data_IF_392710810623
#
_entry.id   IF_392710810623
#
_cell.length_a   1.000
_cell.length_b   1.000
_cell.length_c   1.000
_cell.angle_alpha   90.00
_cell.angle_beta   90.00
_cell.angle_gamma   90.00
#
_symmetry.space_group_name_H-M   'P 1'
#
loop_
_entity.id
_entity.type
_entity.pdbx_description
1 polymer ?
#
# COMPACT_ATOMS: atom_id res chain seq x y z
N UNK A 1 -6.82 22.85 -30.54
CA UNK A 1 -6.03 22.50 -29.54
C UNK A 1 -5.81 22.42 -27.99
N UNK A 2 -7.37 22.76 -27.69
CA UNK A 2 -7.71 23.05 -25.95
C UNK A 2 -7.87 22.19 -25.70
N UNK A 3 -8.33 20.53 -26.76
CA UNK A 3 -8.77 19.09 -26.18
C UNK A 3 -7.08 18.42 -25.88
N UNK A 4 -6.21 18.61 -26.08
CA UNK A 4 -4.99 18.15 -26.30
C UNK A 4 -4.07 18.38 -25.26
N UNK A 5 -4.05 19.37 -24.69
CA UNK A 5 -3.55 20.09 -23.58
C UNK A 5 -4.39 19.59 -22.09
N UNK A 6 -5.60 19.42 -22.32
CA UNK A 6 -6.50 18.93 -20.93
C UNK A 6 -6.35 17.78 -21.29
N UNK A 7 -6.28 16.72 -22.43
CA UNK A 7 -5.76 15.35 -22.16
C UNK A 7 -4.06 15.09 -21.43
N UNK A 8 -3.33 15.71 -21.52
CA UNK A 8 -1.68 16.11 -21.25
C UNK A 8 -2.14 16.49 -19.92
N UNK A 9 -2.69 17.45 -19.20
CA UNK A 9 -2.67 17.44 -18.23
C UNK A 9 -3.24 16.13 -16.93
N UNK A 10 -4.29 15.35 -17.74
CA UNK A 10 -4.81 14.39 -16.87
C UNK A 10 -3.81 13.12 -16.84
N UNK A 11 -2.64 12.71 -17.70
CA UNK A 11 -1.49 11.44 -17.30
C UNK A 11 -0.48 12.06 -16.59
N UNK A 12 -1.63 12.97 -15.42
CA UNK A 12 -0.51 12.59 -14.01
C UNK A 12 0.05 11.22 -12.91
N UNK A 13 1.28 10.86 -13.32
CA UNK A 13 1.34 10.00 -12.15
C UNK A 13 0.62 9.99 -11.30
N UNK A 14 0.09 8.97 -10.80
CA UNK A 14 -0.77 8.60 -9.99
C UNK A 14 0.08 9.11 -8.20
N UNK A 15 -0.51 10.07 -7.78
CA UNK A 15 0.55 10.12 -6.58
C UNK A 15 0.27 9.30 -5.54
N UNK A 16 1.86 9.27 -5.45
CA UNK A 16 2.42 8.63 -4.15
C UNK A 16 1.42 8.62 -2.78
N UNK A 17 1.30 7.46 -1.61
CA UNK A 17 0.79 6.97 -0.85
C UNK A 17 0.90 8.18 0.16
N UNK A 18 -0.24 8.84 0.49
CA UNK A 18 0.06 10.76 1.48
C UNK A 18 0.31 10.74 2.81
N UNK A 19 -0.22 9.27 3.56
CA UNK A 19 0.37 8.65 4.72
C UNK A 19 -0.79 7.82 4.96
N UNK A 20 -0.67 7.10 6.34
CA UNK A 20 -1.18 6.39 7.11
C UNK A 20 -2.72 6.62 6.86
N UNK A 21 -3.32 7.80 6.55
CA UNK A 21 -4.94 8.03 6.08
C UNK A 21 -5.28 8.00 5.29
N UNK A 22 -4.19 7.61 4.20
CA UNK A 22 -4.25 7.74 2.62
C UNK A 22 -5.94 7.04 2.41
N UNK A 23 -6.46 7.17 1.86
CA UNK A 23 -8.03 5.97 1.72
C UNK A 23 -7.63 4.59 0.82
N UNK A 24 -6.55 5.46 -0.03
CA UNK A 24 -6.05 3.30 -0.73
C UNK A 24 -5.63 2.64 0.26
N UNK A 25 -4.84 3.49 1.55
CA UNK A 25 -4.63 2.27 3.23
C UNK A 25 -5.99 1.61 3.66
N UNK A 26 -6.52 2.52 4.27
CA UNK A 26 -8.09 2.14 5.04
C UNK A 26 -9.04 1.47 3.80
N UNK A 27 -9.42 1.52 2.68
CA UNK A 27 -10.29 1.03 1.90
C UNK A 27 -9.21 0.35 0.86
N UNK A 28 -8.78 -0.69 0.90
CA UNK A 28 -7.61 -1.10 -0.60
C UNK A 28 -8.66 -1.75 -1.36
N UNK A 29 -8.51 -0.94 -2.86
CA UNK A 29 -9.29 -1.65 -4.17
C UNK A 29 -8.49 -2.33 -4.70
N UNK A 30 -8.75 -3.43 -5.45
CA UNK A 30 -8.59 -4.28 -6.30
C UNK A 30 -7.29 -3.51 -7.18
N UNK A 31 -6.15 -4.61 -6.78
CA UNK A 31 -4.76 -4.28 -7.34
C UNK A 31 -3.76 -3.56 -6.70
N UNK A 32 -4.71 -2.64 -5.33
CA UNK A 32 -3.59 -1.99 -4.40
C UNK A 32 -3.30 -3.26 -3.24
N UNK A 33 -1.83 -3.74 -3.42
CA UNK A 33 -1.41 -4.68 -2.40
C UNK A 33 -0.68 -3.81 -1.50
N UNK A 34 -0.25 -4.26 -0.60
CA UNK A 34 0.47 -4.25 0.78
C UNK A 34 0.97 -5.33 1.83
N UNK A 35 2.05 -4.79 2.51
CA UNK A 35 2.34 -6.09 3.18
C UNK A 35 3.62 -5.57 4.49
N UNK A 36 3.78 -6.01 5.14
CA UNK A 36 4.81 -6.02 6.31
C UNK A 36 5.60 -7.28 6.54
N UNK A 37 6.73 -7.44 6.77
CA UNK A 37 7.55 -8.22 7.55
C UNK A 37 6.85 -9.05 8.86
N UNK A 38 6.11 -10.80 8.89
CA UNK A 38 5.77 -11.03 9.83
C UNK A 38 6.65 -11.20 11.03
N UNK A 39 6.16 -11.00 12.46
CA UNK A 39 6.61 -11.14 13.19
C UNK A 39 7.58 -10.15 13.76
N UNK A 40 7.53 -8.78 12.48
CA UNK A 40 8.43 -7.90 13.63
C UNK A 40 7.74 -6.42 13.89
N UNK A 41 8.56 -5.73 14.54
CA UNK A 41 7.84 -4.61 14.98
C UNK A 41 6.68 -4.25 14.41
N UNK A 42 6.51 -3.74 13.26
CA UNK A 42 5.79 -3.36 12.58
C UNK A 42 4.54 -4.15 12.78
N UNK A 43 4.77 -5.36 12.13
CA UNK A 43 3.88 -6.32 12.38
C UNK A 43 2.94 -6.46 13.63
N UNK A 44 3.87 -6.47 14.76
CA UNK A 44 3.17 -6.46 16.42
C UNK A 44 1.98 -4.83 16.57
N UNK A 45 2.88 -3.91 15.85
CA UNK A 45 2.51 -2.19 15.99
C UNK A 45 0.50 -2.58 15.45
N UNK A 46 0.72 -2.48 14.07
CA UNK A 46 -0.72 -3.06 13.52
C UNK A 46 -1.47 -4.05 13.90
N UNK A 47 -1.11 -4.82 14.83
CA UNK A 47 -1.96 -6.06 15.40
C UNK A 47 -2.42 -5.32 16.83
N UNK A 48 -1.59 -4.49 17.62
CA UNK A 48 -2.10 -3.93 18.52
C UNK A 48 -3.16 -2.76 18.80
N UNK A 49 -3.32 -2.58 17.69
CA UNK A 49 -4.05 -1.13 17.57
C UNK A 49 -5.35 -1.28 16.76
N UNK A 50 -6.41 -1.54 17.24
CA UNK A 50 -8.05 -1.09 16.95
C UNK A 50 -8.55 -0.30 15.52
N UNK A 51 -7.76 0.59 15.73
CA UNK A 51 -7.51 1.99 14.47
C UNK A 51 -7.03 0.90 13.00
N UNK A 52 -6.22 0.61 13.29
CA UNK A 52 -5.51 -0.19 12.16
C UNK A 52 -5.83 -2.15 11.69
N UNK A 53 -6.76 -2.36 12.54
CA UNK A 53 -7.69 -4.15 12.31
C UNK A 53 -8.02 -4.16 10.70
N UNK A 54 -8.71 -3.27 10.28
CA UNK A 54 -8.93 -3.53 8.86
C UNK A 54 -7.75 -3.41 8.24
N UNK A 55 -6.89 -2.60 8.40
CA UNK A 55 -5.86 -2.29 7.39
C UNK A 55 -4.46 -4.16 7.66
N UNK A 56 -4.79 -4.47 8.99
CA UNK A 56 -3.65 -5.59 9.59
C UNK A 56 -4.20 -6.36 9.25
N UNK A 57 -5.88 -6.86 8.58
CA UNK A 57 -6.58 -8.16 7.87
C UNK A 57 -5.92 -8.03 6.74
N UNK A 58 -5.94 -6.60 6.02
CA UNK A 58 -5.49 -7.04 4.20
C UNK A 58 -4.49 -7.70 4.35
N UNK A 59 -2.85 -7.43 5.58
CA UNK A 59 -1.72 -7.58 5.17
C UNK A 59 -1.63 -8.70 5.57
N UNK A 60 -1.87 -9.19 7.14
CA UNK A 60 -1.82 -10.74 7.35
C UNK A 60 -1.52 -11.66 6.38
N UNK A 61 -2.26 -11.85 5.67
CA UNK A 61 -2.53 -13.25 4.48
C UNK A 61 -1.18 -12.58 3.36
N UNK A 62 -0.47 -11.56 3.17
CA UNK A 62 0.73 -11.12 2.31
C UNK A 62 1.59 -10.52 3.15
N UNK A 63 1.72 -11.47 4.46
CA UNK A 63 3.06 -10.49 4.75
C UNK A 63 3.89 -11.68 4.88
N UNK A 64 5.38 -11.42 4.45
CA UNK A 64 6.81 -11.58 4.08
C UNK A 64 7.48 -12.31 5.31
N UNK A 65 8.28 -13.05 4.93
CA UNK A 65 9.41 -13.94 6.34
C UNK A 65 10.44 -13.11 6.25
N UNK A 66 10.86 -12.43 5.53
CA UNK A 66 12.16 -11.50 4.99
C UNK A 66 11.68 -10.22 4.96
N UNK A 67 12.49 -9.00 4.90
CA UNK A 67 12.47 -8.35 4.17
C UNK A 67 12.92 -8.03 3.10
N UNK A 68 13.66 -8.64 2.49
CA UNK A 68 14.49 -9.05 1.66
C UNK A 68 13.52 -9.66 0.13
N UNK A 69 12.72 -10.52 0.53
CA UNK A 69 11.91 -11.20 -0.01
C UNK A 69 10.77 -10.30 -0.56
N UNK A 70 9.91 -9.76 0.24
CA UNK A 70 9.10 -8.30 0.16
C UNK A 70 9.88 -7.17 -0.79
N UNK A 71 11.33 -6.92 -0.34
CA UNK A 71 12.09 -5.96 -1.37
C UNK A 71 12.24 -6.62 -2.92
N UNK A 72 12.25 -7.78 -3.00
CA UNK A 72 12.53 -8.29 -4.30
C UNK A 72 11.41 -8.84 -5.23
N UNK A 73 10.03 -8.72 -4.74
CA UNK A 73 8.58 -8.31 -5.04
C UNK A 73 8.40 -7.21 -5.93
N UNK A 74 8.73 -6.35 -4.79
CA UNK A 74 8.57 -5.06 -5.10
C UNK A 74 9.68 -4.48 -6.29
N UNK A 75 10.22 -4.74 -6.15
CA UNK A 75 11.31 -4.60 -7.27
C UNK A 75 10.88 -5.52 -8.78
N UNK A 76 10.51 -6.54 -8.66
CA UNK A 76 9.87 -7.36 -9.69
C UNK A 76 8.60 -6.72 -10.00
N UNK A 77 7.89 -5.63 -9.57
CA UNK A 77 6.73 -5.30 -10.06
C UNK A 77 5.35 -6.72 -10.56
#
# INVERSE_FOLDING_TARGET
TANLAAFLGRDRPQAGISGINDARLRNPQDGFTYATVKGSSVDMYFKRQVEFSTMYRTMESKNYLTAEDAIAELVAG
#
